data_IF_253575754789
#
_entry.id   IF_253575754789
#
_cell.length_a   1.000
_cell.length_b   1.000
_cell.length_c   1.000
_cell.angle_alpha   90.00
_cell.angle_beta   90.00
_cell.angle_gamma   90.00
#
_symmetry.space_group_name_H-M   'P 1'
#
loop_
_entity.id
_entity.type
_entity.pdbx_description
1 polymer ?
#
# COMPACT_ATOMS: atom_id res chain seq x y z
N UNK A 1 -11.74 -12.00 19.79
CA UNK A 1 -12.83 -12.91 18.99
C UNK A 1 -11.63 -13.74 18.55
N UNK A 2 -12.05 -14.92 18.88
CA UNK A 2 -11.79 -16.33 17.45
C UNK A 2 -11.68 -16.00 16.29
N UNK A 3 -10.95 -16.83 15.18
CA UNK A 3 -10.58 -16.44 13.84
C UNK A 3 -12.30 -16.89 13.43
N UNK A 4 -12.96 -18.15 13.61
CA UNK A 4 -13.87 -18.57 13.50
C UNK A 4 -14.98 -17.73 13.32
N UNK A 5 -15.32 -17.09 15.11
CA UNK A 5 -15.91 -16.33 15.31
C UNK A 5 -16.16 -14.86 14.30
N UNK A 6 -14.53 -14.48 13.92
CA UNK A 6 -14.40 -13.44 12.98
C UNK A 6 -15.06 -13.99 11.51
N UNK A 7 -15.01 -14.96 11.26
CA UNK A 7 -14.76 -15.36 9.91
C UNK A 7 -17.02 -15.52 9.55
N UNK A 8 -17.30 -15.66 10.20
CA UNK A 8 -18.68 -16.17 10.61
C UNK A 8 -19.33 -14.49 10.78
N UNK A 9 -19.04 -13.93 11.44
CA UNK A 9 -19.30 -12.46 11.71
C UNK A 9 -19.11 -12.01 10.24
N UNK A 10 -18.35 -11.38 9.80
CA UNK A 10 -17.98 -11.28 8.21
C UNK A 10 -19.17 -11.52 7.34
N UNK A 11 -18.70 -12.90 7.46
CA UNK A 11 -20.03 -13.68 5.81
C UNK A 11 -21.45 -13.25 6.25
N UNK A 12 -21.64 -12.92 7.50
CA UNK A 12 -23.36 -12.48 7.79
C UNK A 12 -23.35 -10.98 7.98
N UNK A 13 -22.09 -10.42 7.85
CA UNK A 13 -22.15 -8.96 7.66
C UNK A 13 -21.71 -8.77 6.26
N UNK A 14 -21.46 -9.37 5.30
CA UNK A 14 -21.40 -9.23 3.93
C UNK A 14 -22.39 -9.39 3.40
N UNK A 15 -23.05 -10.68 3.85
CA UNK A 15 -24.74 -10.80 3.29
C UNK A 15 -25.85 -9.65 3.44
N UNK A 16 -25.43 -9.04 4.71
CA UNK A 16 -26.52 -8.04 5.07
C UNK A 16 -26.08 -6.71 4.32
N UNK A 17 -25.32 -6.97 4.15
CA UNK A 17 -24.64 -5.14 3.23
C UNK A 17 -24.92 -5.53 1.44
N UNK A 18 -24.67 -6.82 1.25
CA UNK A 18 -25.29 -7.26 0.01
C UNK A 18 -26.81 -7.36 -0.15
N UNK A 19 -27.88 -7.60 0.74
CA UNK A 19 -28.94 -7.21 0.70
C UNK A 19 -29.25 -6.08 0.88
N UNK A 20 -28.83 -5.34 1.63
CA UNK A 20 -29.58 -3.40 1.82
C UNK A 20 -29.17 -2.47 0.56
N UNK A 21 -28.29 -3.32 -0.01
CA UNK A 21 -27.10 -2.46 -1.21
C UNK A 21 -27.79 -3.49 -2.22
N UNK A 22 -28.35 -4.27 -2.76
CA UNK A 22 -28.95 -5.32 -3.62
C UNK A 22 -27.71 -5.57 -4.29
N UNK A 23 -26.59 -5.39 -4.28
CA UNK A 23 -25.49 -5.39 -5.02
C UNK A 23 -25.54 -7.03 -5.30
N UNK A 24 -24.68 -7.07 -6.37
CA UNK A 24 -24.87 -8.30 -7.51
C UNK A 24 -23.44 -8.69 -7.54
N UNK A 25 -22.10 -8.02 -6.96
CA UNK A 25 -21.03 -7.78 -7.27
C UNK A 25 -20.68 -7.61 -5.95
N UNK A 26 -19.34 -8.40 -5.07
CA UNK A 26 -18.70 -8.08 -4.13
C UNK A 26 -17.41 -7.98 -4.81
N UNK A 27 -16.63 -6.78 -4.91
CA UNK A 27 -15.06 -7.35 -5.04
C UNK A 27 -14.09 -7.24 -3.58
N UNK A 28 -13.13 -7.87 -3.43
CA UNK A 28 -12.25 -8.20 -2.07
C UNK A 28 -11.12 -7.70 -3.27
N UNK A 29 -10.47 -6.88 -2.12
CA UNK A 29 -8.80 -6.19 -2.74
C UNK A 29 -8.04 -6.73 -1.11
N UNK A 30 -7.11 -7.72 -1.70
CA UNK A 30 -6.37 -7.98 -0.69
C UNK A 30 -5.45 -9.22 -0.93
N UNK A 31 -4.54 -9.66 -0.03
CA UNK A 31 -3.83 -10.63 -0.65
C UNK A 31 -4.22 -12.08 -0.34
N UNK A 32 -5.18 -12.09 0.41
CA UNK A 32 -5.80 -13.56 0.48
C UNK A 32 -7.35 -13.59 1.02
N UNK A 33 -8.18 -13.93 0.10
CA UNK A 33 -9.81 -13.89 0.37
C UNK A 33 -9.61 -14.64 1.93
N UNK A 34 -10.93 -13.78 2.69
CA UNK A 34 -11.24 -14.13 3.97
C UNK A 34 -12.24 -15.78 3.79
N UNK A 35 -12.18 -16.62 4.60
CA UNK A 35 -13.00 -17.32 4.41
C UNK A 35 -15.01 -17.03 4.76
N UNK A 36 -14.70 -16.06 5.66
CA UNK A 36 -16.05 -15.14 5.45
C UNK A 36 -16.69 -15.02 4.46
N UNK A 37 -15.81 -14.08 3.43
CA UNK A 37 -15.90 -13.74 1.93
C UNK A 37 -16.26 -14.99 0.97
N UNK A 38 -15.32 -15.97 1.33
CA UNK A 38 -16.06 -17.59 0.09
C UNK A 38 -17.48 -17.82 0.81
N UNK A 39 -17.27 -18.06 2.25
CA UNK A 39 -19.01 -18.17 2.74
C UNK A 39 -20.02 -17.50 2.11
N UNK A 40 -20.05 -15.90 2.38
CA UNK A 40 -20.94 -15.38 1.68
C UNK A 40 -21.27 -15.64 0.29
N UNK A 41 -20.47 -15.93 -0.21
CA UNK A 41 -20.67 -16.32 -1.97
C UNK A 41 -21.58 -18.05 -1.76
N UNK A 42 -20.93 -18.51 -1.21
CA UNK A 42 -21.70 -20.47 -0.65
C UNK A 42 -23.18 -19.58 -0.37
N UNK A 43 -23.91 -18.37 0.36
CA UNK A 43 -24.45 -19.22 1.06
C UNK A 43 -25.94 -17.98 -0.34
N UNK A 44 -25.08 -17.04 -0.86
CA UNK A 44 -25.66 -16.97 -1.94
C UNK A 44 -25.12 -16.98 -3.61
N UNK A 45 -25.34 -18.03 -4.08
CA UNK A 45 -24.83 -18.32 -5.28
C UNK A 45 -24.90 -16.97 -6.54
N UNK A 46 -25.55 -16.07 -6.46
CA UNK A 46 -26.35 -15.17 -7.57
C UNK A 46 -25.10 -14.13 -7.41
N UNK A 47 -24.75 -13.94 -6.28
CA UNK A 47 -23.24 -12.72 -5.99
C UNK A 47 -21.81 -13.42 -6.49
N UNK A 48 -21.79 -12.42 -6.99
CA UNK A 48 -20.30 -13.07 -7.95
C UNK A 48 -19.70 -12.24 -7.29
N UNK A 49 -18.23 -13.08 -7.14
CA UNK A 49 -17.21 -12.81 -6.61
C UNK A 49 -16.06 -12.03 -7.49
N UNK A 50 -15.36 -11.23 -7.49
CA UNK A 50 -14.27 -10.24 -8.06
C UNK A 50 -13.36 -10.35 -6.97
N UNK A 51 -11.79 -10.76 -7.60
CA UNK A 51 -10.63 -10.48 -6.34
C UNK A 51 -9.92 -9.65 -7.25
N UNK A 52 -9.01 -8.55 -6.34
CA UNK A 52 -8.24 -7.63 -7.12
C UNK A 52 -7.31 -8.60 -6.33
N UNK A 53 -6.29 -9.26 -7.04
CA UNK A 53 -4.99 -9.50 -6.55
C UNK A 53 -3.82 -9.23 -6.76
N UNK A 54 -2.52 -9.21 -5.90
CA UNK A 54 -1.73 -8.64 -5.85
C UNK A 54 -0.68 -9.83 -6.76
N UNK A 55 -0.26 -9.47 -7.53
CA UNK A 55 0.81 -10.06 -8.00
C UNK A 55 2.01 -10.21 -7.17
N UNK A 56 3.45 -11.07 -8.01
CA UNK A 56 4.83 -10.88 -7.06
C UNK A 56 4.77 -11.70 -5.56
N UNK A 57 4.00 -12.75 -5.19
CA UNK A 57 3.83 -13.59 -4.41
C UNK A 57 5.29 -14.49 -4.31
N UNK A 58 5.55 -14.59 -3.20
CA UNK A 58 6.92 -15.34 -3.04
C UNK A 58 6.94 -16.66 -3.29
N UNK A 59 8.12 -17.38 -4.12
CA UNK A 59 8.16 -19.06 -4.29
C UNK A 59 7.42 -19.92 -3.09
N UNK A 60 7.55 -19.07 -1.70
CA UNK A 60 6.83 -20.43 -0.33
C UNK A 60 5.98 -20.86 -0.62
N UNK A 61 4.97 -21.75 0.53
CA UNK A 61 4.49 -22.84 0.46
C UNK A 61 3.10 -22.66 -0.06
N UNK A 62 1.91 -21.49 0.19
CA UNK A 62 0.98 -20.98 -0.13
C UNK A 62 0.54 -21.25 -1.64
N UNK A 63 1.14 -22.06 -2.39
CA UNK A 63 0.30 -22.45 -3.41
C UNK A 63 -0.80 -22.76 -4.07
N UNK A 64 -1.07 -24.12 -3.30
CA UNK A 64 -2.23 -24.84 -3.04
C UNK A 64 -3.65 -24.10 -2.94
N UNK A 65 -3.12 -22.87 -1.90
CA UNK A 65 -4.32 -22.17 -1.14
C UNK A 65 -4.48 -21.00 -2.10
N UNK A 66 -3.53 -20.69 -3.22
CA UNK A 66 -3.62 -19.42 -4.09
C UNK A 66 -4.55 -20.22 -5.16
N UNK A 67 -4.52 -21.15 -5.61
CA UNK A 67 -4.74 -22.25 -6.90
C UNK A 67 -6.54 -22.24 -6.47
N UNK A 68 -6.48 -22.77 -5.10
CA UNK A 68 -7.94 -22.94 -4.60
C UNK A 68 -9.16 -22.00 -4.38
N UNK A 69 -8.31 -20.81 -3.39
CA UNK A 69 -9.00 -19.73 -3.71
C UNK A 69 -9.20 -18.92 -4.87
N UNK A 70 -8.41 -18.95 -5.85
CA UNK A 70 -8.61 -18.54 -7.55
C UNK A 70 -9.86 -19.14 -8.27
N UNK A 71 -9.94 -20.59 -8.07
CA UNK A 71 -10.77 -21.16 -8.59
C UNK A 71 -12.50 -20.81 -8.08
N UNK A 72 -12.46 -20.52 -6.77
CA UNK A 72 -13.81 -19.71 -6.13
C UNK A 72 -14.17 -18.44 -6.38
N UNK A 73 -13.36 -17.57 -7.42
CA UNK A 73 -13.46 -16.29 -7.87
C UNK A 73 -14.31 -16.13 -9.55
N UNK A 74 -15.49 -15.03 -9.15
CA UNK A 74 -16.03 -15.44 -10.55
C UNK A 74 -15.14 -14.67 -11.60
N UNK A 75 -14.08 -14.18 -11.19
CA UNK A 75 -13.03 -12.90 -12.15
C UNK A 75 -12.38 -12.69 -10.70
N UNK A 76 -11.04 -12.51 -11.74
CA UNK A 76 -9.78 -12.19 -10.70
C UNK A 76 -8.96 -10.77 -11.97
N UNK A 77 -9.03 -9.89 -11.12
CA UNK A 77 -8.09 -8.37 -11.35
C UNK A 77 -6.63 -8.53 -10.84
N UNK A 78 -5.53 -8.40 -12.00
CA UNK A 78 -4.07 -8.53 -11.08
C UNK A 78 -3.68 -7.01 -11.58
N UNK A 79 -3.54 -6.01 -10.81
CA UNK A 79 -3.16 -4.81 -11.39
C UNK A 79 -1.74 -4.85 -11.66
N UNK A 80 -1.47 -4.35 -12.77
CA UNK A 80 -0.10 -4.39 -13.35
C UNK A 80 1.09 -3.62 -11.98
N UNK A 81 2.41 -4.52 -12.38
CA UNK A 81 3.41 -3.60 -11.37
C UNK A 81 4.30 -3.28 -12.33
N UNK A 82 5.44 -2.81 -11.53
CA UNK A 82 6.86 -2.09 -12.34
C UNK A 82 7.88 -3.34 -12.46
N UNK A 83 7.67 -4.08 -11.04
CA UNK A 83 8.70 -5.20 -11.09
C UNK A 83 7.99 -6.22 -11.66
N UNK A 84 7.35 -6.49 -12.36
CA UNK A 84 6.34 -7.70 -13.08
C UNK A 84 7.28 -8.62 -13.44
N UNK A 85 8.54 -8.41 -14.35
CA UNK A 85 9.48 -8.95 -15.29
C UNK A 85 10.15 -9.67 -13.90
N UNK A 86 9.94 -9.70 -12.49
CA UNK A 86 10.81 -9.82 -11.49
C UNK A 86 9.92 -11.10 -10.75
N UNK A 87 9.02 -11.24 -11.09
CA UNK A 87 8.10 -11.99 -10.32
C UNK A 87 8.20 -13.21 -11.02
N UNK A 88 8.86 -14.23 -10.04
CA UNK A 88 9.40 -15.53 -9.73
C UNK A 88 8.61 -16.52 -8.69
N UNK A 89 7.41 -15.88 -8.43
CA UNK A 89 6.32 -16.46 -7.90
C UNK A 89 5.20 -17.14 -8.29
N UNK A 90 4.10 -17.83 -7.21
CA UNK A 90 3.29 -18.62 -7.99
C UNK A 90 2.26 -17.70 -8.84
N UNK A 91 2.05 -16.29 -8.81
CA UNK A 91 0.96 -15.49 -9.93
C UNK A 91 2.55 -15.09 -11.12
N UNK A 92 3.40 -15.71 -11.45
CA UNK A 92 4.13 -15.61 -12.71
C UNK A 92 3.42 -16.00 -13.92
N UNK A 93 3.41 -17.10 -13.47
CA UNK A 93 2.76 -18.14 -14.44
C UNK A 93 1.39 -18.40 -14.95
N UNK A 94 0.85 -17.57 -13.73
CA UNK A 94 -1.13 -17.74 -14.06
C UNK A 94 -1.55 -16.93 -14.64
N UNK A 95 -2.58 -17.10 -15.60
CA UNK A 95 -3.22 -17.29 -16.38
C UNK A 95 -4.83 -16.93 -16.68
N UNK A 96 -5.08 -16.77 -14.93
CA UNK A 96 -6.63 -16.80 -14.58
C UNK A 96 -7.31 -15.31 -14.33
N UNK A 97 -6.09 -14.45 -14.21
CA UNK A 97 -6.43 -12.87 -14.03
C UNK A 97 -6.11 -12.31 -14.89
N UNK A 98 -7.11 -11.00 -15.08
CA UNK A 98 -7.18 -9.94 -15.90
C UNK A 98 -6.17 -8.89 -15.89
N UNK A 99 -5.10 -8.47 -16.71
CA UNK A 99 -4.18 -7.52 -16.22
C UNK A 99 -4.37 -6.60 -16.64
N UNK A 100 -4.21 -5.39 -15.79
CA UNK A 100 -4.32 -3.89 -15.98
C UNK A 100 -3.59 -3.05 -15.36
N UNK A 101 -3.19 -1.92 -16.07
CA UNK A 101 -2.08 -1.09 -16.19
C UNK A 101 -1.82 -1.18 -14.22
N UNK A 102 -0.83 -0.60 -13.57
CA UNK A 102 -0.70 -0.50 -11.97
C UNK A 102 -1.42 0.47 -12.03
N UNK A 103 -2.38 0.64 -10.74
CA UNK A 103 -3.47 1.49 -10.21
C UNK A 103 -2.51 2.46 -9.11
N UNK A 104 -2.27 3.80 -9.40
CA UNK A 104 -1.69 4.58 -8.49
C UNK A 104 -2.55 5.97 -7.90
N UNK A 105 -2.69 6.48 -7.06
CA UNK A 105 -3.19 7.70 -6.73
C UNK A 105 -2.82 8.95 -7.45
N UNK A 106 -1.37 9.11 -7.51
CA UNK A 106 -0.45 10.20 -8.56
C UNK A 106 -1.17 10.25 -10.05
N UNK A 107 -1.34 11.29 -10.26
CA UNK A 107 -2.21 11.36 -11.60
C UNK A 107 -1.15 13.16 -11.74
N UNK A 108 -0.39 13.30 -13.17
CA UNK A 108 0.18 14.54 -13.41
C UNK A 108 -0.67 15.65 -13.71
N UNK A 109 -2.10 15.45 -13.95
CA UNK A 109 -3.39 16.56 -13.59
C UNK A 109 -2.94 17.51 -12.57
N UNK A 110 -3.41 16.14 -11.44
CA UNK A 110 -3.70 16.54 -10.16
C UNK A 110 -2.62 16.74 -8.98
N UNK A 111 -1.02 16.55 -9.67
CA UNK A 111 -0.02 17.36 -8.92
C UNK A 111 -0.13 18.39 -8.91
N UNK A 112 0.26 19.16 -8.04
CA UNK A 112 0.37 20.67 -7.63
C UNK A 112 2.45 20.72 -7.94
N UNK A 113 2.33 22.37 -8.35
CA UNK A 113 3.60 22.38 -8.50
C UNK A 113 4.27 22.20 -7.18
N UNK A 114 5.88 22.58 -7.24
CA UNK A 114 6.56 22.64 -6.10
C UNK A 114 6.39 23.71 -5.22
N UNK A 115 6.32 24.78 -5.56
CA UNK A 115 5.57 25.74 -4.47
C UNK A 115 4.61 25.43 -4.49
N UNK A 116 3.50 25.24 -4.39
CA UNK A 116 2.31 25.15 -4.01
C UNK A 116 2.08 23.81 -3.15
N UNK A 117 2.69 22.39 -3.37
CA UNK A 117 3.22 21.67 -2.39
C UNK A 117 3.79 22.05 -1.32
N UNK A 118 5.03 22.53 -1.15
CA UNK A 118 5.36 23.06 -0.27
C UNK A 118 4.71 23.56 0.55
N UNK A 119 3.69 24.98 0.09
CA UNK A 119 2.99 25.99 0.64
C UNK A 119 2.12 24.74 1.45
N UNK A 120 1.41 24.18 0.66
CA UNK A 120 0.47 23.08 1.58
C UNK A 120 0.81 21.93 2.41
N UNK A 121 2.21 22.03 2.33
CA UNK A 121 2.56 21.01 4.02
C UNK A 121 3.35 22.29 4.88
N UNK A 122 3.21 23.44 4.71
CA UNK A 122 3.87 24.36 5.34
C UNK A 122 5.62 24.26 5.06
N UNK A 123 6.15 24.00 4.38
CA UNK A 123 7.72 23.60 3.88
C UNK A 123 8.24 24.95 3.76
N UNK A 124 9.94 25.23 4.06
CA UNK A 124 10.54 26.14 3.64
C UNK A 124 10.71 25.92 1.67
N UNK A 125 10.41 27.10 0.71
CA UNK A 125 10.54 26.87 -0.44
C UNK A 125 12.24 26.74 -0.92
N UNK A 126 12.93 27.13 -0.19
CA UNK A 126 14.70 27.18 -0.93
C UNK A 126 15.93 25.65 -0.03
N UNK A 127 14.73 25.11 0.93
CA UNK A 127 15.96 24.35 1.79
C UNK A 127 15.59 22.82 0.89
N UNK A 128 16.37 21.92 1.17
CA UNK A 128 16.56 20.12 0.47
C UNK A 128 15.51 19.86 1.36
N UNK A 129 14.45 19.15 0.80
CA UNK A 129 13.43 18.14 1.71
C UNK A 129 13.73 16.83 1.08
N UNK A 130 13.57 15.66 2.31
CA UNK A 130 12.96 14.34 1.78
C UNK A 130 12.24 13.86 2.80
N UNK A 131 11.26 13.40 2.02
CA UNK A 131 10.25 12.08 2.42
C UNK A 131 10.55 10.89 3.10
N UNK A 132 10.21 10.65 4.23
CA UNK A 132 10.78 9.60 4.57
C UNK A 132 9.21 8.60 4.76
N UNK A 133 8.93 7.29 4.20
CA UNK A 133 7.44 6.68 4.00
C UNK A 133 7.93 5.32 4.52
N UNK A 134 8.52 4.57 5.67
CA UNK A 134 8.76 3.27 5.80
C UNK A 134 7.64 2.42 6.11
N UNK A 135 6.21 3.04 6.32
CA UNK A 135 5.09 2.16 6.85
C UNK A 135 4.88 1.81 7.84
N UNK A 136 4.03 1.03 8.82
CA UNK A 136 3.43 0.57 9.88
C UNK A 136 3.92 -1.14 10.11
N UNK A 137 4.05 -1.53 9.13
CA UNK A 137 3.11 -3.05 9.34
C UNK A 137 4.50 -3.88 9.45
N UNK A 138 5.88 -3.61 9.98
CA UNK A 138 6.90 -4.78 9.74
C UNK A 138 7.16 -4.51 11.29
N UNK A 139 7.67 -5.46 11.70
CA UNK A 139 8.70 -5.72 13.30
C UNK A 139 9.62 -5.10 13.12
N UNK A 140 10.55 -4.88 12.13
CA UNK A 140 11.83 -4.03 12.27
C UNK A 140 11.95 -2.55 11.29
N UNK A 141 10.75 -2.12 11.62
CA UNK A 141 10.11 -1.00 10.98
C UNK A 141 10.86 0.37 11.77
N UNK A 142 10.93 -0.01 12.87
CA UNK A 142 11.81 1.20 14.29
C UNK A 142 12.75 0.89 14.17
N UNK A 143 13.61 0.08 13.51
CA UNK A 143 15.22 -0.44 13.29
C UNK A 143 15.48 0.44 12.15
N UNK A 144 14.66 0.15 10.83
CA UNK A 144 14.38 0.99 9.67
C UNK A 144 14.36 2.93 10.07
N UNK A 145 13.65 2.90 10.33
CA UNK A 145 13.37 4.36 10.73
C UNK A 145 14.43 4.70 11.56
N UNK A 146 15.47 4.42 12.38
CA UNK A 146 16.10 4.75 13.08
C UNK A 146 17.59 4.97 12.55
N UNK A 147 17.59 3.94 11.88
CA UNK A 147 18.78 3.58 10.43
C UNK A 147 18.25 5.20 9.58
N UNK A 148 17.17 4.90 8.75
CA UNK A 148 17.34 6.14 7.71
C UNK A 148 17.32 7.66 8.22
N UNK A 149 16.62 7.89 9.67
CA UNK A 149 16.89 9.32 10.14
C UNK A 149 18.47 9.52 10.54
N UNK A 150 19.09 8.03 11.36
CA UNK A 150 20.55 8.71 11.38
C UNK A 150 21.13 9.10 10.01
N UNK A 151 20.92 8.37 9.12
CA UNK A 151 21.30 8.75 7.82
C UNK A 151 21.13 9.77 7.32
N UNK A 152 20.36 10.38 7.89
CA UNK A 152 20.16 12.06 7.36
C UNK A 152 20.64 13.43 8.25
N UNK A 153 21.30 12.68 9.45
CA UNK A 153 22.24 13.66 10.18
C UNK A 153 23.37 14.11 9.14
N UNK A 154 23.71 15.55 9.58
CA UNK A 154 24.83 16.19 9.49
C UNK A 154 24.57 16.67 7.47
N UNK A 155 23.42 16.11 7.37
CA UNK A 155 23.36 17.28 5.80
C UNK A 155 22.06 18.28 6.07
N UNK A 156 23.56 19.56 6.19
CA UNK A 156 22.84 21.33 6.40
C UNK A 156 21.76 21.48 5.05
N UNK A 157 21.10 22.20 6.50
CA UNK A 157 19.45 23.03 5.75
C UNK A 157 18.39 21.66 5.38
N UNK A 158 18.71 20.63 5.77
CA UNK A 158 17.87 19.42 5.37
C UNK A 158 16.37 19.38 6.34
N UNK A 159 14.97 19.75 5.37
CA UNK A 159 13.93 19.51 6.12
C UNK A 159 13.51 17.71 6.04
N UNK A 160 13.22 17.31 6.80
CA UNK A 160 12.86 15.74 6.88
C UNK A 160 11.36 15.74 7.35
N UNK A 161 10.80 14.86 5.98
CA UNK A 161 9.21 14.78 6.27
C UNK A 161 8.74 13.64 6.61
N UNK A 162 7.82 13.30 7.61
CA UNK A 162 7.01 11.66 8.24
C UNK A 162 6.00 11.97 7.57
N UNK A 163 5.39 10.88 7.19
CA UNK A 163 4.25 10.69 7.02
C UNK A 163 3.09 10.13 7.55
N UNK A 164 2.35 10.14 8.39
CA UNK A 164 1.36 9.63 8.88
C UNK A 164 -0.02 9.48 7.99
N UNK A 165 -0.47 8.10 8.57
CA UNK A 165 -1.83 7.83 7.95
C UNK A 165 -2.98 8.95 8.90
N UNK A 166 -3.52 9.15 8.61
CA UNK A 166 -5.05 10.18 9.19
C UNK A 166 -5.15 9.65 10.29
N UNK A 167 -5.80 8.26 10.44
CA UNK A 167 -6.04 7.44 11.36
C UNK A 167 -5.10 6.84 12.54
N UNK A 168 -3.90 7.02 12.30
CA UNK A 168 -2.97 6.80 13.10
C UNK A 168 -3.10 8.20 14.47
N UNK A 169 -3.25 7.48 15.71
CA UNK A 169 -3.51 7.85 16.77
C UNK A 169 -2.43 7.36 17.60
N UNK A 170 -1.13 6.82 17.33
CA UNK A 170 0.04 6.43 17.98
C UNK A 170 1.05 6.33 17.54
N UNK A 171 2.04 7.33 17.93
CA UNK A 171 3.45 7.45 17.09
C UNK A 171 4.13 8.49 17.44
N UNK A 172 5.08 8.80 18.67
CA UNK A 172 5.81 9.33 19.07
C UNK A 172 7.29 8.76 18.11
N UNK A 173 7.72 9.71 17.29
CA UNK A 173 8.43 9.08 16.12
C UNK A 173 9.72 9.94 16.78
N UNK A 174 10.45 9.20 17.58
CA UNK A 174 11.53 9.74 18.39
C UNK A 174 12.48 10.83 17.16
N UNK A 175 12.67 11.68 16.91
CA UNK A 175 13.74 12.07 15.98
C UNK A 175 15.01 12.22 16.56
N UNK A 176 15.80 11.95 15.96
CA UNK A 176 17.20 11.81 16.53
C UNK A 176 17.65 13.94 17.12
N UNK A 177 18.35 14.03 17.54
CA UNK A 177 18.65 15.65 18.27
C UNK A 177 19.50 16.32 16.77
N UNK A 178 19.25 17.48 16.31
CA UNK A 178 19.27 17.83 15.44
C UNK A 178 19.25 17.39 13.86
N UNK A 179 18.16 16.83 13.94
CA UNK A 179 17.66 16.73 13.06
C UNK A 179 16.13 17.83 12.70
N UNK A 180 16.30 18.13 11.73
CA UNK A 180 14.63 19.40 11.31
C UNK A 180 13.83 18.31 10.96
N UNK A 181 12.88 17.62 11.83
CA UNK A 181 11.89 16.63 11.08
C UNK A 181 10.45 17.18 11.68
N UNK A 182 9.41 17.46 10.78
CA UNK A 182 8.22 17.07 10.64
C UNK A 182 7.82 16.07 10.45
N UNK A 183 6.02 15.81 10.89
CA UNK A 183 5.56 14.99 10.73
C UNK A 183 3.95 15.74 10.17
N UNK A 184 3.88 15.29 9.06
CA UNK A 184 2.80 15.71 7.96
C UNK A 184 1.23 14.62 7.90
N UNK A 185 0.32 14.96 8.06
CA UNK A 185 -1.07 14.51 7.63
C UNK A 185 -1.67 14.88 6.42
N UNK A 186 -1.36 14.24 5.04
CA UNK A 186 -2.33 14.70 3.48
C UNK A 186 -2.44 13.90 3.32
N UNK A 187 -3.37 14.00 2.60
CA UNK A 187 -4.41 13.07 1.49
C UNK A 187 -4.81 13.68 0.77
N UNK A 188 -4.64 12.93 -0.52
CA UNK A 188 -3.93 12.24 -0.95
C UNK A 188 -2.09 12.88 -1.02
N UNK A 189 -1.52 11.80 -0.48
CA UNK A 189 0.06 12.45 -0.61
C UNK A 189 0.43 12.64 -1.79
N UNK A 190 0.14 11.61 -2.96
CA UNK A 190 -0.26 11.74 -4.34
C UNK A 190 0.31 13.32 -4.93
N UNK A 191 -0.57 14.09 -4.34
CA UNK A 191 -0.87 15.13 -5.04
C UNK A 191 0.90 16.20 -4.84
N UNK A 192 1.32 16.05 -3.68
CA UNK A 192 2.03 16.73 -3.23
C UNK A 192 3.57 16.12 -3.41
N UNK A 193 3.36 15.28 -4.18
CA UNK A 193 4.85 14.59 -3.61
C UNK A 193 5.86 15.41 -4.82
N UNK A 194 5.50 16.41 -5.43
CA UNK A 194 7.23 17.68 -5.92
C UNK A 194 7.48 18.36 -4.78
N UNK A 195 6.52 18.41 -3.86
CA UNK A 195 7.54 18.97 -2.58
C UNK A 195 8.64 18.56 -2.36
N UNK A 196 9.39 17.22 -2.51
CA UNK A 196 10.30 16.33 -2.10
C UNK A 196 11.57 16.71 -2.83
N UNK A 197 12.21 16.44 -2.52
CA UNK A 197 13.64 16.46 -3.71
C UNK A 197 14.25 14.64 -3.64
N UNK A 198 13.86 14.46 -2.90
CA UNK A 198 14.19 12.78 -2.54
C UNK A 198 13.39 12.17 -1.69
N UNK A 199 13.08 10.94 -1.32
CA UNK A 199 12.30 9.68 -0.93
C UNK A 199 13.79 8.89 -0.01
N UNK A 200 13.19 8.07 0.96
CA UNK A 200 13.14 7.05 1.85
C UNK A 200 12.05 6.48 1.50
N UNK A 201 11.91 5.58 1.06
CA UNK A 201 10.70 4.88 1.38
C UNK A 201 10.23 3.14 1.49
N UNK A 202 9.38 2.64 1.89
CA UNK A 202 8.85 1.01 1.51
C UNK A 202 8.68 0.84 -0.12
N UNK A 203 9.17 -0.50 0.03
CA UNK A 203 8.78 -1.26 -1.33
C UNK A 203 7.66 -1.26 -1.57
N UNK A 204 6.46 -0.51 -0.71
CA UNK A 204 5.07 -0.98 -1.15
C UNK A 204 4.27 -0.28 -2.50
N UNK A 205 3.88 -1.36 -2.65
CA UNK A 205 2.59 -1.26 -4.17
C UNK A 205 2.39 0.05 -4.28
N UNK A 206 2.22 1.16 -3.39
CA UNK A 206 1.48 2.44 -3.66
C UNK A 206 2.40 3.54 -3.60
N UNK A 207 3.57 3.35 -2.59
CA UNK A 207 4.33 4.08 -2.81
C UNK A 207 5.31 4.36 -3.75
N UNK A 208 5.57 2.68 -4.26
CA UNK A 208 6.37 2.63 -5.78
C UNK A 208 5.61 3.57 -6.81
N UNK A 209 4.29 2.67 -7.40
CA UNK A 209 3.51 3.63 -8.17
C UNK A 209 2.88 5.03 -8.17
N UNK A 210 3.60 5.65 -6.70
CA UNK A 210 3.02 7.31 -6.64
C UNK A 210 4.33 7.78 -6.96
N UNK A 211 5.69 7.03 -6.35
CA UNK A 211 6.68 7.85 -6.35
C UNK A 211 7.73 7.99 -7.86
N UNK A 212 7.99 6.54 -8.15
CA UNK A 212 8.63 6.47 -9.56
C UNK A 212 7.45 7.84 -10.59
N UNK A 213 6.08 7.55 -11.26
CA UNK A 213 5.84 8.57 -11.93
C UNK A 213 5.84 9.70 -11.80
N UNK A 214 5.83 10.47 -10.47
CA UNK A 214 5.80 11.61 -9.50
C UNK A 214 7.20 11.88 -9.93
N UNK A 215 8.34 11.17 -10.53
CA UNK A 215 9.91 11.39 -10.77
C UNK A 215 10.40 12.11 -9.27
N UNK A 216 9.75 11.50 -8.45
CA UNK A 216 11.11 11.88 -6.73
C UNK A 216 12.10 10.22 -6.74
N UNK A 217 13.52 11.05 -6.84
CA UNK A 217 14.04 10.49 -6.47
C UNK A 217 14.34 9.41 -4.97
N UNK A 218 13.84 8.02 -5.12
CA UNK A 218 13.94 7.84 -4.12
C UNK A 218 14.57 6.43 -3.60
N UNK A 219 15.14 6.23 -2.78
CA UNK A 219 15.37 5.14 -1.68
C UNK A 219 14.54 4.45 -1.30
N UNK A 220 14.50 2.61 -2.01
CA UNK A 220 13.44 2.21 -1.99
C UNK A 220 13.97 1.00 -0.53
N UNK A 221 13.34 0.82 0.43
CA UNK A 221 13.74 -0.38 1.25
C UNK A 221 12.67 -1.04 1.38
N UNK A 222 13.30 -2.53 1.34
CA UNK A 222 12.43 -3.62 1.04
C UNK A 222 12.00 -4.12 2.32
N UNK A 223 10.39 -4.44 2.20
CA UNK A 223 10.33 -5.25 3.70
C UNK A 223 10.08 -6.47 3.19
N UNK A 224 10.30 -7.73 4.47
CA UNK A 224 10.31 -9.20 4.11
C UNK A 224 8.61 -9.42 4.54
N UNK A 225 7.83 -9.68 3.72
CA UNK A 225 6.27 -10.47 4.21
C UNK A 225 6.09 -11.63 3.67
N UNK A 226 5.11 -12.06 4.35
CA UNK A 226 5.14 -13.49 4.28
C UNK A 226 4.56 -13.85 2.92
N UNK A 227 4.06 -12.85 2.10
CA UNK A 227 3.37 -13.12 0.55
C UNK A 227 4.05 -12.91 -0.64
N UNK A 228 4.36 -11.34 -0.32
CA UNK A 228 4.74 -10.23 -1.32
C UNK A 228 6.17 -9.98 -0.89
#
# INVERSE_FOLDING_TARGET
MSREKWDIYLRDRLLALVEETNAKVLTFDGVVPYPGVIAAKNSNPNLKLVWVRRGLWQKKPQRYVLGLQSAMMDKIIEPGDVARAYDFGPTSTRKDAVLTSPVSLFRKADAMSREDARKALGLDQNRPTVLVQLGTGDSDVNEKMTAALSGLLGWKDLQVILTKAPVDKNGNTLAPDGLDLKVVRYFPLANVLHAFDAGICATGYNGVHELLPAQVPTVFVSNIRGTD
#
